data_IF_125503102984
#
_entry.id   IF_125503102984
#
_cell.length_a   1.000
_cell.length_b   1.000
_cell.length_c   1.000
_cell.angle_alpha   90.00
_cell.angle_beta   90.00
_cell.angle_gamma   90.00
#
_symmetry.space_group_name_H-M   'P 1'
#
loop_
_entity.id
_entity.type
_entity.pdbx_description
1 polymer ?
#
# COMPACT_ATOMS: atom_id res chain seq x y z
N UNK A 1 -9.20 10.66 -16.03
CA UNK A 1 -8.02 9.65 -15.51
C UNK A 1 -7.88 9.97 -14.45
N UNK A 2 -7.44 9.18 -13.09
CA UNK A 2 -7.52 9.16 -11.87
C UNK A 2 -6.24 9.74 -11.38
N UNK A 3 -6.24 9.86 -10.31
CA UNK A 3 -4.77 11.05 -9.58
C UNK A 3 -4.88 9.90 -8.35
N UNK A 4 -3.39 10.07 -7.93
CA UNK A 4 -2.70 9.43 -6.86
C UNK A 4 -2.33 10.35 -5.75
N UNK A 5 -2.84 10.38 -4.57
CA UNK A 5 -2.19 11.53 -3.48
C UNK A 5 -1.32 10.82 -3.01
N UNK A 6 0.20 11.84 -2.62
CA UNK A 6 1.21 11.08 -1.72
C UNK A 6 0.89 11.69 -0.40
N UNK A 7 1.41 11.16 1.05
CA UNK A 7 1.67 11.54 2.31
C UNK A 7 2.10 13.00 2.19
N UNK A 8 2.57 13.99 1.50
CA UNK A 8 3.15 15.08 1.50
C UNK A 8 2.01 15.90 0.68
N UNK A 9 1.05 15.36 0.03
CA UNK A 9 -0.21 15.81 -0.48
C UNK A 9 -0.21 16.40 -1.26
N UNK A 10 1.16 15.92 -2.19
CA UNK A 10 1.24 16.28 -3.83
C UNK A 10 0.46 14.76 -4.37
N UNK A 11 -0.46 15.26 -6.00
CA UNK A 11 -1.30 14.76 -6.70
C UNK A 11 -0.51 14.46 -8.03
N UNK A 12 -0.28 13.12 -8.30
CA UNK A 12 0.07 12.53 -9.27
C UNK A 12 -1.03 12.24 -10.64
N UNK A 13 -0.80 12.11 -11.43
CA UNK A 13 -1.72 11.75 -12.42
C UNK A 13 -1.27 9.92 -12.65
N UNK A 14 -2.60 8.87 -12.71
CA UNK A 14 -2.13 7.90 -13.28
C UNK A 14 -1.95 7.42 -14.89
N UNK A 15 -0.63 7.03 -15.36
CA UNK A 15 -0.33 6.93 -16.96
C UNK A 15 -1.60 6.01 -17.44
N UNK A 16 -1.23 4.83 -16.34
CA UNK A 16 -2.12 3.57 -16.93
C UNK A 16 -2.28 2.64 -15.73
N UNK A 17 -3.19 1.67 -15.73
CA UNK A 17 -3.23 -0.14 -15.02
C UNK A 17 -2.63 -0.93 -15.80
N UNK A 18 -1.59 -1.73 -15.19
CA UNK A 18 -1.03 -2.78 -15.82
C UNK A 18 -0.65 -3.72 -14.37
N UNK A 19 -0.32 -5.20 -14.86
CA UNK A 19 0.10 -5.92 -14.06
C UNK A 19 1.48 -5.69 -13.48
N UNK A 20 2.03 -6.52 -12.84
CA UNK A 20 2.91 -6.40 -12.00
C UNK A 20 3.63 -7.48 -10.76
N UNK A 21 5.09 -7.94 -11.11
CA UNK A 21 5.60 -8.40 -10.15
C UNK A 21 6.38 -8.07 -9.12
N UNK A 22 5.92 -8.64 -8.03
CA UNK A 22 7.38 -8.60 -6.76
C UNK A 22 7.87 -9.69 -6.61
N UNK A 23 9.01 -9.79 -7.70
CA UNK A 23 10.38 -11.10 -6.95
C UNK A 23 10.91 -10.98 -5.89
N UNK A 24 11.02 -12.18 -5.34
CA UNK A 24 11.48 -12.86 -4.08
C UNK A 24 11.83 -14.21 -3.96
N UNK A 25 13.47 -13.83 -4.12
CA UNK A 25 14.23 -14.97 -4.66
C UNK A 25 13.83 -15.69 -5.27
N UNK A 26 13.18 -17.00 -5.16
CA UNK A 26 12.78 -17.87 -5.30
C UNK A 26 11.18 -18.09 -5.72
N UNK A 27 10.60 -17.33 -5.02
CA UNK A 27 8.84 -16.91 -5.96
C UNK A 27 8.95 -15.27 -6.00
N UNK A 28 7.60 -15.57 -6.50
CA UNK A 28 7.05 -14.14 -7.10
C UNK A 28 5.69 -13.64 -6.14
N UNK A 29 5.49 -12.62 -6.24
CA UNK A 29 3.86 -12.28 -5.90
C UNK A 29 3.83 -11.40 -7.28
N UNK A 30 2.56 -12.26 -7.94
CA UNK A 30 1.65 -11.49 -9.00
C UNK A 30 0.91 -10.22 -8.30
N UNK A 31 0.94 -8.93 -8.98
CA UNK A 31 0.19 -8.04 -8.60
C UNK A 31 -0.45 -7.67 -10.08
N UNK A 32 -2.15 -7.82 -9.66
CA UNK A 32 -3.05 -7.15 -11.10
C UNK A 32 -3.86 -5.59 -10.71
N UNK A 33 -4.10 -5.20 -11.98
CA UNK A 33 -4.85 -3.72 -11.72
C UNK A 33 -3.94 -2.64 -10.96
N UNK A 34 -2.52 -2.80 -11.20
CA UNK A 34 -1.50 -1.84 -10.63
C UNK A 34 -1.44 -0.42 -11.48
N UNK A 35 -1.98 1.08 -10.54
CA UNK A 35 -1.56 1.64 -11.15
C UNK A 35 -0.25 2.70 -11.25
N UNK A 36 0.44 2.79 -12.61
CA UNK A 36 1.71 3.29 -12.85
C UNK A 36 1.65 4.69 -12.55
N UNK A 37 2.40 5.22 -12.01
CA UNK A 37 2.55 6.59 -12.02
C UNK A 37 4.08 7.18 -11.79
N UNK A 38 4.11 7.46 -13.14
CA UNK A 38 5.65 7.50 -13.37
C UNK A 38 6.45 8.60 -12.72
N UNK A 39 5.55 9.78 -12.27
CA UNK A 39 5.72 10.92 -11.33
C UNK A 39 6.08 10.93 -9.57
N UNK A 40 5.96 9.57 -8.94
CA UNK A 40 6.33 8.69 -8.37
C UNK A 40 7.13 8.39 -7.99
N UNK A 41 8.33 8.89 -7.55
CA UNK A 41 9.59 8.33 -7.61
C UNK A 41 10.01 7.42 -6.47
N UNK A 42 9.43 7.88 -5.81
CA UNK A 42 9.98 7.92 -3.90
C UNK A 42 8.73 6.66 -3.00
N UNK A 43 9.02 6.06 -2.63
CA UNK A 43 8.02 5.54 -1.46
C UNK A 43 7.19 6.13 -0.85
N UNK A 44 5.93 6.30 -1.62
CA UNK A 44 4.87 6.69 -1.00
C UNK A 44 4.55 6.58 0.72
N UNK A 45 4.96 5.55 1.11
CA UNK A 45 5.00 5.03 2.72
C UNK A 45 5.85 3.87 2.81
N UNK A 46 6.90 4.04 3.48
CA UNK A 46 7.75 2.59 3.81
C UNK A 46 6.90 2.07 5.17
N UNK A 47 6.47 0.91 4.52
CA UNK A 47 5.71 -0.07 5.57
C UNK A 47 6.40 -0.53 6.61
N UNK A 48 7.82 -0.89 6.38
CA UNK A 48 8.62 -1.15 7.30
C UNK A 48 8.41 -0.26 8.36
N UNK A 49 9.19 0.98 8.01
CA UNK A 49 9.11 2.20 8.68
C UNK A 49 8.18 2.66 9.79
N UNK A 50 6.47 2.49 9.37
CA UNK A 50 5.91 2.67 9.79
C UNK A 50 5.62 1.54 10.93
N UNK A 51 6.03 0.53 10.68
CA UNK A 51 5.82 -0.90 11.61
C UNK A 51 6.70 -1.12 12.63
N UNK A 52 8.22 -0.24 12.51
CA UNK A 52 9.31 -0.10 13.63
C UNK A 52 8.80 1.02 14.54
N UNK A 53 8.48 2.24 13.42
CA UNK A 53 7.93 3.53 14.59
C UNK A 53 6.38 3.67 15.40
N UNK A 54 5.37 2.91 14.92
CA UNK A 54 4.34 2.22 15.97
C UNK A 54 4.57 1.11 16.57
N UNK A 55 5.23 -0.18 16.90
CA UNK A 55 5.06 -1.21 16.98
C UNK A 55 4.04 -2.09 16.68
N UNK A 56 3.54 -1.87 15.67
CA UNK A 56 2.47 -2.53 15.13
C UNK A 56 2.52 -3.63 14.34
N UNK A 57 1.83 -3.90 13.48
CA UNK A 57 1.59 -5.00 12.00
C UNK A 57 0.62 -4.45 11.44
N UNK A 58 0.97 -5.15 9.90
CA UNK A 58 -0.41 -4.45 8.75
C UNK A 58 -0.88 -5.91 8.48
N UNK A 59 -2.42 -6.16 8.34
CA UNK A 59 -2.92 -6.93 8.16
C UNK A 59 -3.95 -6.39 6.95
N UNK A 60 -3.21 -7.44 6.38
CA UNK A 60 -4.43 -7.45 4.41
C UNK A 60 -5.29 -8.74 4.37
N UNK A 61 -6.42 -8.08 4.06
CA UNK A 61 -8.02 -9.29 3.80
C UNK A 61 -8.25 -8.88 2.32
N UNK A 62 -9.05 -9.61 2.06
CA UNK A 62 -9.71 -9.04 0.39
C UNK A 62 -10.56 -8.03 0.82
N UNK A 63 -11.07 -7.72 1.58
CA UNK A 63 -11.85 -6.28 1.62
C UNK A 63 -11.58 -5.17 2.38
N UNK A 64 -10.38 -5.61 2.85
CA UNK A 64 -9.70 -4.31 4.22
C UNK A 64 -8.06 -3.88 4.35
N UNK A 65 -7.89 -3.11 4.37
CA UNK A 65 -6.22 -3.04 5.62
C UNK A 65 -6.46 -2.52 6.84
N UNK A 66 -5.59 -3.29 7.61
CA UNK A 66 -5.69 -2.98 8.97
C UNK A 66 -4.28 -2.46 9.43
N UNK A 67 -4.18 -1.47 10.49
CA UNK A 67 -3.00 -1.21 11.58
C UNK A 67 -3.17 -1.56 12.58
N UNK A 68 -2.41 -3.15 13.11
CA UNK A 68 -2.75 -3.51 14.75
C UNK A 68 -1.77 -3.13 15.38
N UNK A 69 -1.75 -2.93 16.85
CA UNK A 69 -0.96 -2.67 17.77
C UNK A 69 -0.70 -4.51 17.75
N UNK A 70 1.27 -4.49 18.20
CA UNK A 70 1.24 -5.91 17.91
C UNK A 70 1.50 -6.42 19.50
N UNK A 71 0.91 -6.21 20.56
CA UNK A 71 0.78 -6.46 22.02
C UNK A 71 -0.17 -6.94 22.18
N UNK A 72 -1.38 -5.73 21.64
CA UNK A 72 -2.57 -5.57 22.49
C UNK A 72 -3.31 -6.45 21.35
N UNK A 73 -3.30 -6.29 20.03
CA UNK A 73 -4.25 -6.75 18.40
C UNK A 73 -5.31 -5.35 18.65
N UNK A 74 -5.26 -4.31 19.24
CA UNK A 74 -6.26 -3.26 18.83
C UNK A 74 -5.85 -3.05 17.62
N UNK A 75 -7.05 -2.69 16.78
CA UNK A 75 -6.75 -1.77 15.41
C UNK A 75 -6.85 -0.11 15.63
N UNK A 76 -5.54 0.50 14.73
CA UNK A 76 -5.51 1.68 15.17
C UNK A 76 -5.83 2.65 13.58
N UNK A 77 -6.10 2.05 12.64
CA UNK A 77 -6.25 2.43 11.34
C UNK A 77 -6.87 0.71 10.52
N UNK A 78 -8.38 1.24 9.91
CA UNK A 78 -9.18 0.43 8.66
C UNK A 78 -8.87 1.24 7.81
N UNK A 79 -8.54 0.90 6.82
CA UNK A 79 -8.90 1.09 5.21
C UNK A 79 -9.72 -0.25 4.41
N UNK A 80 -10.49 0.34 3.94
CA UNK A 80 -11.91 -0.54 3.35
C UNK A 80 -11.76 -0.28 2.35
N UNK A 81 -11.86 -0.94 1.16
CA UNK A 81 -11.95 -1.44 -0.32
C UNK A 81 -12.85 -0.53 -0.79
N UNK A 82 -13.05 0.26 -1.32
CA UNK A 82 -14.26 1.12 -2.20
C UNK A 82 -14.48 0.88 -3.20
N UNK A 83 -15.54 -0.42 -3.46
CA UNK A 83 -15.63 -0.39 -4.85
C UNK A 83 -14.92 -1.44 -5.86
N UNK A 84 -14.63 -2.07 -7.02
CA UNK A 84 -14.21 -2.20 -8.02
C UNK A 84 -13.43 -1.54 -9.23
#
# INVERSE_FOLDING_TARGET
QGSVVTGDGSHHTISHIGNAQISMGSSSIPLKDVFVVPSVKKNIISVSKLIDDTHSFVEFTPSSVYVKDARTKRTFAEGTRKGD
#
